data_IF_743436881627
#
_entry.id   IF_743436881627
#
_cell.length_a   1.000
_cell.length_b   1.000
_cell.length_c   1.000
_cell.angle_alpha   90.00
_cell.angle_beta   90.00
_cell.angle_gamma   90.00
#
_symmetry.space_group_name_H-M   'P 1'
#
loop_
_entity.id
_entity.type
_entity.pdbx_description
1 polymer ?
#
# COMPACT_ATOMS: atom_id res chain seq x y z
N UNK A 1 -47.98 35.85 -34.60
CA UNK A 1 -46.77 34.81 -34.06
C UNK A 1 -46.19 35.26 -33.01
N UNK A 2 -45.99 34.59 -32.28
CA UNK A 2 -45.06 34.70 -30.63
C UNK A 2 -43.73 34.90 -30.60
N UNK A 3 -43.52 35.66 -29.77
CA UNK A 3 -42.21 36.33 -29.44
C UNK A 3 -41.64 34.82 -28.42
N UNK A 4 -40.19 34.56 -28.54
CA UNK A 4 -40.04 33.78 -26.97
C UNK A 4 -38.29 33.88 -26.92
N UNK A 5 -37.60 34.37 -26.21
CA UNK A 5 -36.20 34.29 -26.75
C UNK A 5 -35.63 33.11 -25.40
N UNK A 6 -34.77 32.67 -26.21
CA UNK A 6 -34.31 31.40 -25.23
C UNK A 6 -33.51 31.66 -24.54
N UNK A 7 -33.68 31.48 -23.22
CA UNK A 7 -32.36 31.50 -22.28
C UNK A 7 -31.51 30.65 -22.15
N UNK A 8 -30.64 30.64 -22.15
CA UNK A 8 -29.33 29.77 -22.06
C UNK A 8 -29.28 29.93 -20.46
N UNK A 9 -29.31 28.68 -19.93
CA UNK A 9 -29.08 28.57 -18.04
C UNK A 9 -27.66 27.83 -18.17
N UNK A 10 -26.50 29.30 -17.61
CA UNK A 10 -25.31 28.84 -17.51
C UNK A 10 -25.20 28.27 -15.90
N UNK A 11 -24.54 27.09 -15.58
CA UNK A 11 -24.94 26.37 -14.42
C UNK A 11 -23.50 26.80 -14.20
N UNK A 12 -23.40 27.53 -12.75
CA UNK A 12 -22.19 27.62 -12.08
C UNK A 12 -21.28 26.35 -12.12
N UNK A 13 -20.41 25.89 -12.48
CA UNK A 13 -19.88 24.32 -12.27
C UNK A 13 -19.25 24.68 -10.39
N UNK A 14 -20.09 24.18 -9.83
CA UNK A 14 -19.68 23.70 -8.38
C UNK A 14 -18.38 22.50 -8.27
N UNK A 15 -17.61 23.04 -8.08
CA UNK A 15 -16.30 22.46 -7.63
C UNK A 15 -16.33 21.98 -7.07
N UNK A 16 -17.03 20.78 -6.46
CA UNK A 16 -16.86 20.23 -4.95
C UNK A 16 -15.48 19.89 -5.01
N UNK A 17 -15.02 21.04 -3.54
CA UNK A 17 -13.81 20.81 -3.10
C UNK A 17 -14.21 19.61 -2.51
N UNK A 18 -14.40 18.10 -2.24
CA UNK A 18 -14.68 16.85 -1.65
C UNK A 18 -13.29 16.70 -1.43
N UNK A 19 -13.36 16.76 -0.38
CA UNK A 19 -12.11 16.35 0.86
C UNK A 19 -11.15 16.25 0.69
N UNK A 20 -10.42 17.56 1.45
CA UNK A 20 -9.33 17.82 1.70
C UNK A 20 -9.06 17.33 3.22
N UNK A 21 -9.08 15.74 3.22
CA UNK A 21 -8.78 15.16 4.20
C UNK A 21 -7.26 15.99 4.53
N UNK A 22 -6.89 16.00 5.82
CA UNK A 22 -6.27 16.65 6.48
C UNK A 22 -4.96 15.96 6.36
N UNK A 23 -4.05 16.75 5.38
CA UNK A 23 -2.49 16.33 4.97
C UNK A 23 -1.68 16.24 6.19
N UNK A 24 -1.20 14.86 6.64
CA UNK A 24 -0.78 14.29 8.02
C UNK A 24 0.23 15.05 8.29
N UNK A 25 0.62 16.63 8.30
CA UNK A 25 1.42 16.87 9.05
C UNK A 25 3.10 15.97 9.04
N UNK A 26 4.29 16.19 7.98
CA UNK A 26 4.65 15.66 7.75
C UNK A 26 5.91 15.50 8.78
N UNK A 27 5.99 14.32 9.71
CA UNK A 27 6.73 14.29 10.48
C UNK A 27 8.60 15.18 9.68
N UNK A 28 9.24 15.28 11.04
CA UNK A 28 10.52 16.21 10.80
C UNK A 28 11.47 15.26 10.08
N UNK A 29 11.32 14.19 10.48
CA UNK A 29 12.94 13.16 9.47
C UNK A 29 11.75 12.24 8.44
N UNK A 30 10.86 12.78 7.59
CA UNK A 30 10.30 11.77 7.21
C UNK A 30 10.24 12.84 5.72
N UNK A 31 9.74 12.28 4.52
CA UNK A 31 9.52 12.85 3.24
C UNK A 31 8.29 12.35 2.08
N UNK A 32 7.51 12.88 2.17
CA UNK A 32 6.75 12.56 1.16
C UNK A 32 6.87 11.69 0.02
N UNK A 33 7.00 10.22 -0.20
CA UNK A 33 6.72 9.63 -1.26
C UNK A 33 5.56 9.31 -2.22
N UNK A 34 5.30 10.13 -3.24
CA UNK A 34 3.66 9.73 -3.85
C UNK A 34 4.01 9.31 -5.50
N UNK A 35 3.84 7.78 -5.75
CA UNK A 35 3.35 7.33 -6.82
C UNK A 35 2.38 7.66 -7.69
N UNK A 36 2.12 8.57 -8.57
CA UNK A 36 1.25 9.09 -9.32
C UNK A 36 0.76 7.96 -10.19
N UNK A 37 0.96 6.96 -10.78
CA UNK A 37 1.15 6.07 -11.60
C UNK A 37 -0.19 4.88 -10.94
N UNK A 38 0.76 4.38 -9.97
CA UNK A 38 0.32 3.07 -8.74
C UNK A 38 -0.92 4.28 -8.43
N UNK A 39 -0.55 5.19 -7.63
CA UNK A 39 -2.44 6.07 -6.76
C UNK A 39 -1.59 5.68 -5.52
N UNK A 40 -0.61 5.64 -4.86
CA UNK A 40 -0.55 5.56 -3.51
C UNK A 40 0.83 6.48 -2.90
N UNK A 41 0.72 6.86 -1.86
CA UNK A 41 1.24 8.30 -0.87
C UNK A 41 2.07 7.51 -0.10
N UNK A 42 3.34 7.64 0.66
CA UNK A 42 4.06 6.82 1.83
C UNK A 42 4.86 7.94 2.68
N UNK A 43 4.95 8.11 3.92
CA UNK A 43 6.42 8.86 4.46
C UNK A 43 7.18 7.72 4.87
N UNK A 44 8.63 8.18 4.18
CA UNK A 44 9.51 7.33 4.51
C UNK A 44 10.56 8.26 5.12
N UNK A 45 11.87 8.02 5.70
CA UNK A 45 13.07 8.25 6.18
C UNK A 45 13.87 9.20 5.30
N UNK A 46 13.82 10.77 5.12
CA UNK A 46 14.51 11.31 4.42
C UNK A 46 15.98 10.85 3.70
N UNK A 47 16.92 10.39 4.39
CA UNK A 47 17.49 9.52 3.62
C UNK A 47 17.84 8.30 3.29
N UNK A 48 16.52 7.38 3.15
CA UNK A 48 16.41 6.25 2.35
C UNK A 48 16.52 6.45 0.95
N UNK A 49 17.21 5.44 0.35
CA UNK A 49 16.57 5.78 -1.56
C UNK A 49 15.21 4.94 -1.87
N UNK A 50 15.49 5.11 -3.07
CA UNK A 50 14.04 4.23 -3.85
C UNK A 50 14.47 3.41 -4.62
N UNK A 51 14.41 1.96 -4.90
CA UNK A 51 14.63 1.22 -6.16
C UNK A 51 13.82 0.91 -6.58
N UNK A 52 13.39 0.69 -8.02
CA UNK A 52 12.13 -0.75 -8.74
C UNK A 52 12.96 -1.84 -8.62
N UNK A 53 12.14 -2.92 -8.14
CA UNK A 53 12.03 -4.49 -8.25
C UNK A 53 11.85 -5.16 -9.34
N UNK A 54 12.30 -5.77 -9.76
CA UNK A 54 11.49 -6.87 -10.91
C UNK A 54 10.51 -7.16 -10.73
N UNK A 55 9.48 -6.99 -11.80
CA UNK A 55 8.26 -7.51 -11.53
C UNK A 55 8.44 -9.02 -12.19
N UNK A 56 8.34 -9.71 -10.92
CA UNK A 56 8.34 -11.55 -11.15
C UNK A 56 6.85 -11.14 -10.71
N UNK A 57 6.00 -11.44 -11.61
CA UNK A 57 4.55 -11.76 -11.09
C UNK A 57 3.73 -10.85 -10.56
N UNK A 58 4.82 -10.12 -10.06
CA UNK A 58 3.97 -7.99 -9.67
C UNK A 58 3.50 -7.58 -10.73
N UNK A 59 2.80 -6.35 -10.47
CA UNK A 59 2.35 -5.54 -11.29
C UNK A 59 3.36 -4.41 -11.24
N UNK A 60 3.72 -4.08 -9.46
CA UNK A 60 5.19 -3.22 -9.21
C UNK A 60 5.47 -3.44 -8.29
N UNK A 61 7.24 -2.92 -8.16
CA UNK A 61 7.20 -3.06 -6.70
C UNK A 61 8.60 -2.10 -6.55
N UNK A 62 8.17 -1.01 -5.52
CA UNK A 62 8.79 0.28 -5.21
C UNK A 62 9.73 -0.33 -3.86
N UNK A 63 11.03 -0.23 -4.06
CA UNK A 63 11.69 -0.22 -2.67
C UNK A 63 12.12 0.56 -1.80
N UNK A 64 12.08 1.17 -0.27
CA UNK A 64 12.64 1.81 0.23
C UNK A 64 13.95 1.46 1.14
N UNK A 65 15.15 1.70 1.11
CA UNK A 65 16.12 1.66 1.97
C UNK A 65 17.10 2.61 2.23
N UNK A 66 18.21 2.30 3.37
CA UNK A 66 18.81 2.98 3.91
C UNK A 66 20.03 3.09 2.83
N UNK A 67 20.66 4.80 2.59
CA UNK A 67 22.12 4.29 1.56
C UNK A 67 23.15 3.10 2.25
N UNK A 68 23.09 2.61 4.02
CA UNK A 68 23.54 1.78 4.46
C UNK A 68 23.19 0.45 3.57
N UNK A 69 24.25 -0.52 3.00
CA UNK A 69 24.03 -2.02 2.81
C UNK A 69 23.77 -3.22 4.20
N UNK A 70 24.40 -2.52 5.29
CA UNK A 70 24.40 -3.27 6.27
C UNK A 70 23.41 -3.30 7.08
N UNK A 71 21.96 -1.83 6.56
CA UNK A 71 21.09 -2.32 7.62
C UNK A 71 19.98 -3.20 7.33
N UNK A 72 19.25 -3.72 8.30
CA UNK A 72 18.48 -4.58 8.94
C UNK A 72 17.16 -4.21 8.70
N UNK A 73 17.12 -3.30 7.92
CA UNK A 73 15.25 -2.24 7.85
C UNK A 73 15.30 -1.95 6.76
N UNK A 74 14.39 -1.96 6.09
CA UNK A 74 13.98 -1.49 4.27
C UNK A 74 12.33 -1.68 4.77
N UNK A 75 11.50 -1.00 3.60
CA UNK A 75 10.04 -0.83 3.27
C UNK A 75 9.87 -1.49 1.79
N UNK A 76 9.20 -1.93 1.23
CA UNK A 76 8.23 -2.47 -0.01
C UNK A 76 7.09 -2.14 -0.37
N UNK A 77 7.17 -1.53 -1.21
CA UNK A 77 5.37 -1.49 -1.67
C UNK A 77 5.06 -2.40 -2.89
N UNK A 78 4.80 -3.43 -2.46
CA UNK A 78 4.13 -4.61 -3.92
C UNK A 78 3.12 -4.75 -4.21
N UNK A 79 2.74 -4.19 -5.80
CA UNK A 79 0.89 -4.07 -5.99
C UNK A 79 1.36 -5.70 -7.18
N UNK A 80 -0.21 -5.88 -6.72
CA UNK A 80 -0.26 -7.33 -7.26
C UNK A 80 -1.90 -6.87 -7.91
N UNK A 81 -1.92 -7.69 -9.12
CA UNK A 81 -3.05 -8.25 -10.36
C UNK A 81 -4.15 -8.82 -8.85
N UNK A 82 -5.33 -8.22 -8.81
CA UNK A 82 -6.54 -9.06 -8.24
C UNK A 82 -8.06 -9.25 -9.49
N UNK A 83 -8.32 -10.63 -9.35
CA UNK A 83 -9.48 -10.56 -10.15
C UNK A 83 -10.62 -9.74 -9.50
N UNK A 84 -11.68 -9.72 -10.46
CA UNK A 84 -13.06 -8.46 -9.99
C UNK A 84 -13.30 -8.94 -8.77
N UNK A 85 -13.23 -10.34 -8.20
CA UNK A 85 -14.04 -10.87 -6.99
C UNK A 85 -13.23 -9.98 -5.83
N UNK A 86 -11.98 -9.58 -5.78
CA UNK A 86 -11.17 -9.16 -4.61
C UNK A 86 -11.35 -7.81 -4.67
N UNK A 87 -12.71 -7.05 -4.66
CA UNK A 87 -12.69 -5.61 -4.19
C UNK A 87 -12.03 -5.06 -2.75
N UNK A 88 -12.58 -5.70 -1.57
CA UNK A 88 -12.25 -5.47 -0.74
C UNK A 88 -11.32 -6.27 0.16
N UNK A 89 -10.82 -6.06 1.47
CA UNK A 89 -9.78 -6.96 2.32
C UNK A 89 -10.10 -8.38 3.06
N UNK A 90 -11.81 -7.76 3.17
CA UNK A 90 -12.80 -9.07 3.34
C UNK A 90 -13.11 -10.42 2.46
N UNK A 91 -12.89 -9.48 1.31
CA UNK A 91 -12.95 -10.53 -0.05
C UNK A 91 -11.69 -11.54 -0.03
N UNK A 92 -10.93 -11.34 0.91
CA UNK A 92 -9.72 -12.25 1.14
C UNK A 92 -10.43 -13.25 2.60
N UNK A 93 -10.86 -12.93 3.18
CA UNK A 93 -11.80 -13.48 4.06
C UNK A 93 -11.95 -13.15 5.58
N UNK A 94 -11.44 -13.85 6.74
CA UNK A 94 -11.37 -13.25 8.05
C UNK A 94 -9.68 -12.84 7.71
N UNK A 95 -9.35 -11.42 8.93
CA UNK A 95 -8.24 -11.23 8.48
C UNK A 95 -7.27 -11.88 9.24
N UNK A 96 -7.18 -12.08 10.29
CA UNK A 96 -6.81 -13.63 10.92
C UNK A 96 -5.86 -14.84 10.27
N UNK A 97 -7.02 -14.77 9.15
CA UNK A 97 -7.13 -16.20 8.22
C UNK A 97 -6.00 -15.57 6.96
N UNK A 98 -6.04 -14.31 6.82
CA UNK A 98 -5.30 -13.87 5.48
C UNK A 98 -3.54 -13.47 5.91
N UNK A 99 -3.40 -13.27 7.18
CA UNK A 99 -2.53 -12.65 7.64
C UNK A 99 -2.14 -14.30 8.14
N UNK A 100 -2.45 -15.62 8.63
CA UNK A 100 -1.70 -16.61 8.82
C UNK A 100 -1.39 -17.08 7.31
N UNK A 101 -1.87 -16.71 6.22
CA UNK A 101 -2.02 -17.28 5.07
C UNK A 101 -0.53 -16.43 4.57
N UNK A 102 -0.44 -15.02 4.32
CA UNK A 102 0.91 -14.25 4.09
C UNK A 102 2.16 -15.20 4.93
N UNK A 103 2.12 -14.82 6.41
CA UNK A 103 2.95 -15.24 7.23
C UNK A 103 3.51 -16.80 6.87
N UNK A 104 2.66 -17.72 6.57
CA UNK A 104 3.19 -19.01 5.74
C UNK A 104 3.81 -19.38 4.70
N UNK A 105 2.90 -18.40 4.17
CA UNK A 105 3.58 -18.29 2.64
C UNK A 105 5.49 -17.85 2.57
N UNK A 106 5.74 -16.70 3.58
CA UNK A 106 6.87 -16.50 3.53
C UNK A 106 8.05 -17.70 4.62
N UNK A 107 7.65 -18.42 5.29
CA UNK A 107 8.17 -19.34 6.30
C UNK A 107 8.48 -20.65 5.30
N UNK A 108 9.80 -20.76 5.40
CA UNK A 108 11.16 -21.51 4.10
C UNK A 108 11.75 -22.37 5.59
N UNK A 109 11.53 -22.75 6.78
CA UNK A 109 11.83 -23.91 7.50
C UNK A 109 11.69 -25.32 7.00
N UNK A 110 10.65 -25.56 6.52
CA UNK A 110 10.40 -27.34 5.63
C UNK A 110 11.96 -27.16 4.55
N UNK A 111 12.54 -25.97 4.07
CA UNK A 111 13.60 -26.31 3.03
C UNK A 111 14.84 -26.99 3.80
N UNK A 112 15.71 -27.79 2.63
CA UNK A 112 16.91 -28.25 3.28
C UNK A 112 18.01 -27.96 2.47
N UNK A 113 19.29 -26.86 2.70
CA UNK A 113 18.99 -26.37 4.00
C UNK A 113 17.64 -25.71 4.48
N UNK A 114 17.53 -25.86 5.89
CA UNK A 114 16.29 -24.67 6.67
C UNK A 114 16.59 -23.73 6.38
N UNK A 115 15.53 -22.65 5.75
CA UNK A 115 14.99 -21.69 5.54
C UNK A 115 14.95 -20.58 6.61
N UNK A 116 14.53 -19.20 6.33
CA UNK A 116 13.90 -18.99 7.67
C UNK A 116 12.48 -19.25 7.81
N UNK A 117 12.28 -19.07 9.25
CA UNK A 117 11.32 -19.62 9.91
C UNK A 117 10.08 -18.45 10.27
N UNK A 118 9.37 -17.91 9.56
CA UNK A 118 8.13 -16.92 10.25
C UNK A 118 7.24 -17.58 10.70
N UNK A 119 7.11 -16.57 11.94
CA UNK A 119 5.71 -16.29 13.07
C UNK A 119 4.70 -14.68 13.14
N UNK A 120 3.48 -15.15 12.79
CA UNK A 120 2.99 -13.78 12.69
C UNK A 120 2.40 -13.59 14.44
N UNK A 121 2.50 -12.66 14.90
CA UNK A 121 2.50 -11.53 16.23
C UNK A 121 1.80 -11.32 16.48
N UNK A 122 0.82 -10.48 15.55
CA UNK A 122 -0.15 -9.40 15.80
C UNK A 122 -0.90 -9.10 14.21
N UNK A 123 -2.37 -8.91 14.35
CA UNK A 123 -2.67 -8.71 12.84
C UNK A 123 -4.20 -7.47 13.04
N UNK A 124 -4.49 -6.74 12.46
CA UNK A 124 -5.37 -5.48 12.54
C UNK A 124 -5.59 -5.53 11.20
N UNK A 125 -7.53 -4.94 11.61
CA UNK A 125 -7.53 -4.27 10.37
C UNK A 125 -8.30 -3.44 10.78
N UNK A 126 -8.12 -1.87 9.75
CA UNK A 126 -9.01 -0.91 10.28
C UNK A 126 -8.54 -0.39 8.65
N UNK A 127 -10.18 0.15 8.37
CA UNK A 127 -10.69 0.68 6.68
C UNK A 127 -10.09 0.80 6.16
N UNK A 128 -9.98 -0.91 5.66
CA UNK A 128 -9.52 -1.55 4.67
C UNK A 128 -8.14 -1.67 4.52
N UNK A 129 -7.65 -1.60 5.93
CA UNK A 129 -5.98 -1.68 5.64
C UNK A 129 -5.65 -2.97 6.67
N UNK A 130 -5.01 -3.83 6.51
CA UNK A 130 -4.30 -4.69 7.41
C UNK A 130 -2.80 -4.88 7.90
N UNK A 131 -2.52 -4.63 9.19
CA UNK A 131 -1.49 -4.55 9.22
C UNK A 131 -0.92 -5.99 10.17
N UNK A 132 0.01 -5.93 9.48
CA UNK A 132 0.54 -7.88 10.05
C UNK A 132 2.41 -7.43 10.15
N UNK A 133 1.91 -7.97 11.70
CA UNK A 133 3.67 -8.33 12.27
C UNK A 133 4.04 -10.02 12.41
N UNK A 134 5.22 -10.02 11.66
CA UNK A 134 6.28 -11.45 11.91
C UNK A 134 6.89 -10.94 12.10
N UNK A 135 8.08 -12.04 12.72
CA UNK A 135 9.23 -12.35 13.06
C UNK A 135 10.02 -13.28 12.74
N UNK A 136 11.36 -13.22 11.75
CA UNK A 136 12.32 -14.56 11.56
C UNK A 136 12.67 -15.34 12.78
N UNK A 137 12.66 -16.26 13.13
CA UNK A 137 12.75 -17.19 14.17
C UNK A 137 14.24 -17.77 13.82
N UNK A 138 15.28 -17.67 14.73
CA UNK A 138 16.99 -17.97 14.61
C UNK A 138 16.75 -19.71 14.15
#
# INVERSE_FOLDING_TARGET
MLQGPLIAFSFPQFVSAALAGKEPDVPQDFRAYTDDVNKFKIFIPQDWQVGAGEPNGFKSITAFFPEEEAANSNVSVVITGLGPDFTRMESFGKVEAFADTLVSGLDRSWQRPPGVAAKLIDCKAANGNCIIQDHPLP
#
